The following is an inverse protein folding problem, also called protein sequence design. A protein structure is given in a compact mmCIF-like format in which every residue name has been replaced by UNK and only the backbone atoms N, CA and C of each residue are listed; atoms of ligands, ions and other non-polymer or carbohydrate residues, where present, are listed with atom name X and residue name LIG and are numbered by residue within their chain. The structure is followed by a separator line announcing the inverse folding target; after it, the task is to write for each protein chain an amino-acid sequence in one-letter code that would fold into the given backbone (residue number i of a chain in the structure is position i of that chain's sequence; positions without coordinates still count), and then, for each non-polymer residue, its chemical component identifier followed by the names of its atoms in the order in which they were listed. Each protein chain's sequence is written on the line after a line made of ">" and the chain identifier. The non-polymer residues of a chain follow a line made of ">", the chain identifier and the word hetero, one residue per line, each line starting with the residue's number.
data_IF_087560764055
#
_entry.id   IF_087560764055
#
_cell.length_a   1.000
_cell.length_b   1.000
_cell.length_c   1.000
_cell.angle_alpha   90.00
_cell.angle_beta   90.00
_cell.angle_gamma   90.00
#
_symmetry.space_group_name_H-M   'P 1'
#
loop_
_entity.id
_entity.type
_entity.pdbx_description
1 polymer ?
#
# COMPACT_ATOMS: atom_id res chain seq x y z
N UNK A 1 15.04 -1.83 20.76
CA UNK A 1 15.67 -0.89 21.92
C UNK A 1 16.82 -0.99 21.63
N UNK A 2 17.62 -1.41 22.39
CA UNK A 2 19.09 -1.43 22.48
C UNK A 2 19.98 -0.94 21.52
N UNK A 3 19.33 -1.08 20.13
CA UNK A 3 20.34 -0.29 18.89
C UNK A 3 19.99 1.02 19.11
N UNK A 4 18.72 1.79 19.62
CA UNK A 4 18.31 2.96 19.54
C UNK A 4 19.70 3.55 20.81
N UNK A 5 19.38 3.10 22.02
CA UNK A 5 19.82 3.67 23.01
C UNK A 5 21.61 3.74 23.02
N UNK A 6 21.95 2.34 22.53
CA UNK A 6 23.82 2.38 22.20
C UNK A 6 23.95 3.80 21.25
N UNK A 7 22.99 3.81 20.00
CA UNK A 7 23.46 5.32 19.10
C UNK A 7 22.90 6.52 19.50
N UNK A 8 22.02 6.94 21.10
CA UNK A 8 21.53 7.90 21.41
C UNK A 8 20.02 8.52 20.52
N UNK A 9 19.80 7.62 20.28
CA UNK A 9 18.20 7.31 18.86
C UNK A 9 17.23 7.30 20.02
N UNK A 10 16.48 8.50 19.42
CA UNK A 10 14.65 8.39 19.97
C UNK A 10 13.77 8.12 18.80
N UNK A 11 12.83 7.39 19.16
CA UNK A 11 11.78 7.20 17.79
C UNK A 11 11.24 8.87 17.65
N UNK A 12 10.90 9.16 16.60
CA UNK A 12 9.94 9.88 15.79
C UNK A 12 8.89 9.68 15.74
N UNK A 13 7.50 9.94 16.39
CA UNK A 13 6.56 9.96 16.05
C UNK A 13 5.83 10.82 15.16
N UNK A 14 6.97 11.99 14.78
CA UNK A 14 5.94 12.69 13.41
C UNK A 14 6.22 12.10 12.21
N UNK A 15 7.12 11.76 12.03
CA UNK A 15 7.58 10.66 11.10
C UNK A 15 7.11 9.29 11.08
N UNK A 16 6.15 8.85 12.12
CA UNK A 16 5.00 7.57 11.93
C UNK A 16 6.25 6.51 12.49
N UNK A 17 7.34 6.75 13.11
CA UNK A 17 8.14 5.71 13.98
C UNK A 17 7.43 4.89 14.96
N UNK A 18 6.94 3.63 14.44
CA UNK A 18 6.59 2.69 15.58
C UNK A 18 7.47 1.35 15.15
N UNK A 19 8.18 1.00 16.05
CA UNK A 19 9.34 -0.33 15.55
C UNK A 19 8.69 -1.46 16.31
N UNK A 20 8.18 -2.45 15.36
CA UNK A 20 7.31 -3.51 15.05
C UNK A 20 8.99 -4.47 15.56
N UNK A 21 9.10 -5.11 17.54
CA UNK A 21 10.13 -5.60 17.79
C UNK A 21 9.77 -7.02 18.06
N UNK A 22 9.06 -7.38 17.92
CA UNK A 22 8.08 -9.10 18.09
C UNK A 22 8.43 -9.96 16.63
N UNK A 23 9.65 -10.72 17.28
CA UNK A 23 10.23 -11.67 16.22
C UNK A 23 9.11 -12.82 15.44
N UNK A 24 7.94 -13.00 16.19
CA UNK A 24 6.91 -13.85 15.61
C UNK A 24 6.39 -13.30 14.60
N UNK A 25 6.19 -11.54 14.56
CA UNK A 25 5.27 -11.10 13.59
C UNK A 25 6.58 -10.55 12.49
N UNK A 26 7.73 -10.47 12.41
CA UNK A 26 8.42 -10.62 11.64
C UNK A 26 8.47 -11.31 10.77
N UNK A 27 8.73 -12.46 11.76
CA UNK A 27 8.69 -14.20 10.47
C UNK A 27 7.20 -14.42 9.98
N UNK A 28 6.43 -13.78 10.40
CA UNK A 28 4.77 -14.05 10.18
C UNK A 28 4.81 -12.89 8.48
N UNK A 29 5.38 -11.75 9.23
CA UNK A 29 5.41 -10.74 7.64
C UNK A 29 5.89 -11.60 6.26
N UNK A 30 6.99 -12.25 6.96
CA UNK A 30 8.12 -12.80 5.45
C UNK A 30 6.97 -13.71 4.91
N UNK A 31 6.71 -15.08 5.66
CA UNK A 31 5.69 -15.83 5.52
C UNK A 31 4.67 -15.44 4.63
N UNK A 32 4.12 -14.57 5.22
CA UNK A 32 2.82 -13.86 5.14
C UNK A 32 2.86 -13.56 3.05
N UNK A 33 3.96 -12.33 3.15
CA UNK A 33 4.79 -11.78 2.14
C UNK A 33 5.36 -13.09 0.38
N UNK A 34 5.37 -14.19 1.34
CA UNK A 34 5.97 -15.39 0.40
C UNK A 34 7.08 -15.51 -0.01
N UNK A 35 8.25 -14.28 0.96
CA UNK A 35 9.46 -14.24 0.85
C UNK A 35 10.11 -15.51 0.26
N UNK A 36 10.71 -15.78 -1.03
CA UNK A 36 11.64 -16.90 -0.97
C UNK A 36 13.23 -16.70 -1.33
N UNK A 37 14.01 -17.13 -1.52
CA UNK A 37 15.62 -17.37 -2.18
C UNK A 37 15.59 -16.61 -3.56
N UNK A 38 14.43 -16.52 -4.36
CA UNK A 38 14.60 -16.80 -5.49
C UNK A 38 14.08 -14.70 -5.58
N UNK A 39 13.14 -14.24 -4.55
CA UNK A 39 12.55 -13.47 -4.64
C UNK A 39 13.16 -12.22 -4.45
N UNK A 40 13.06 -10.74 -4.70
CA UNK A 40 13.67 -9.49 -4.19
C UNK A 40 12.60 -8.73 -3.68
N UNK A 41 13.28 -8.29 -2.48
CA UNK A 41 12.11 -7.49 -1.28
C UNK A 41 11.65 -6.47 -1.22
N UNK A 42 11.02 -5.28 -1.44
CA UNK A 42 11.16 -4.17 -0.95
C UNK A 42 10.93 -3.78 0.12
N UNK A 43 11.41 -3.27 0.98
CA UNK A 43 11.04 -2.65 2.15
C UNK A 43 11.00 -0.98 2.35
N UNK A 44 10.27 -0.55 2.48
CA UNK A 44 9.96 0.78 2.94
C UNK A 44 9.86 1.02 4.39
N UNK A 45 10.44 1.74 4.95
CA UNK A 45 10.94 2.16 6.42
C UNK A 45 11.43 1.06 6.86
N UNK A 46 12.68 0.73 6.64
CA UNK A 46 13.39 -0.55 7.38
C UNK A 46 13.95 -0.24 8.81
N UNK A 47 13.56 1.09 9.41
CA UNK A 47 14.16 1.66 11.02
C UNK A 47 14.89 1.05 11.39
N UNK A 48 15.12 0.72 12.40
CA UNK A 48 16.03 -0.47 12.84
C UNK A 48 16.89 -1.41 12.25
N UNK A 49 16.10 -1.93 11.54
CA UNK A 49 16.75 -3.29 10.34
C UNK A 49 15.91 -4.52 10.69
N UNK A 50 14.63 -4.47 12.09
CA UNK A 50 14.74 -5.91 12.60
C UNK A 50 13.80 -6.99 11.06
N UNK A 51 12.99 -6.00 10.38
CA UNK A 51 12.30 -7.05 9.56
C UNK A 51 13.22 -6.90 8.17
N UNK A 52 14.44 -5.75 7.65
CA UNK A 52 15.27 -6.08 6.40
C UNK A 52 16.35 -7.33 6.71
N UNK A 53 16.89 -7.41 8.25
CA UNK A 53 17.49 -8.53 8.63
C UNK A 53 16.66 -10.15 8.14
N UNK A 54 15.37 -10.27 8.74
CA UNK A 54 14.52 -11.47 8.22
C UNK A 54 14.34 -11.68 6.70
N UNK A 55 14.14 -10.49 6.16
CA UNK A 55 13.93 -10.17 4.69
C UNK A 55 15.17 -10.59 4.04
N UNK A 56 16.23 -10.05 4.28
CA UNK A 56 18.14 -10.51 3.70
C UNK A 56 18.49 -11.90 3.92
N UNK A 57 17.67 -12.74 4.90
CA UNK A 57 17.85 -13.94 5.16
C UNK A 57 17.25 -14.72 4.20
N UNK A 58 16.12 -14.54 3.90
CA UNK A 58 14.96 -15.03 3.26
C UNK A 58 14.73 -15.00 1.52
N UNK A 59 15.50 -13.89 0.83
CA UNK A 59 15.49 -13.37 -0.11
C UNK A 59 16.80 -13.09 -0.58
N UNK A 60 16.67 -13.33 -2.33
CA UNK A 60 17.83 -13.23 -3.14
C UNK A 60 18.70 -11.80 -2.58
N UNK A 61 17.55 -10.31 -2.93
CA UNK A 61 18.03 -9.29 -2.91
C UNK A 61 17.04 -8.60 -2.00
N UNK A 62 17.53 -7.76 -1.00
CA UNK A 62 16.63 -6.68 -0.30
C UNK A 62 16.97 -4.77 -0.75
N UNK A 63 15.79 -4.23 -1.56
CA UNK A 63 15.99 -3.21 -1.34
C UNK A 63 15.67 -2.40 -0.28
N UNK A 64 15.57 -1.43 0.53
CA UNK A 64 15.21 -1.04 1.54
C UNK A 64 15.42 0.90 1.33
N UNK A 65 14.80 1.52 1.86
CA UNK A 65 14.28 2.92 1.54
C UNK A 65 14.01 3.30 2.71
N UNK A 66 14.60 4.35 3.41
CA UNK A 66 14.90 4.63 4.86
C UNK A 66 14.51 6.28 4.67
N UNK A 67 13.84 7.60 5.30
CA UNK A 67 13.47 8.38 5.11
C UNK A 67 14.89 9.20 6.60
N UNK A 68 14.44 8.98 7.08
CA UNK A 68 15.43 9.29 8.40
C UNK A 68 16.62 8.90 8.82
N UNK A 69 17.71 9.83 8.30
CA UNK A 69 19.09 9.55 8.19
C UNK A 69 19.35 9.54 9.40
N UNK A 70 19.05 9.89 10.48
CA UNK A 70 19.83 9.35 11.77
C UNK A 70 19.46 8.32 12.76
N UNK A 71 18.73 6.90 11.42
CA UNK A 71 19.14 5.70 11.81
C UNK A 71 19.65 4.92 11.36
N UNK A 72 20.67 5.52 10.49
CA UNK A 72 21.77 5.40 9.68
C UNK A 72 23.14 4.10 10.72
N UNK A 73 23.30 4.77 11.48
CA UNK A 73 24.84 4.37 12.47
C UNK A 73 23.95 2.75 13.38
N UNK A 74 22.55 3.15 13.57
CA UNK A 74 21.59 1.95 13.86
C UNK A 74 21.63 0.52 12.75
N UNK A 75 21.32 1.42 11.69
CA UNK A 75 21.22 0.52 10.70
C UNK A 75 22.37 -0.18 10.04
N UNK A 76 23.30 0.40 10.28
CA UNK A 76 24.44 0.14 9.77
C UNK A 76 25.01 -1.22 10.43
N UNK A 77 25.23 -1.23 12.15
CA UNK A 77 25.13 -1.88 12.89
C UNK A 77 24.44 -3.26 12.76
N UNK A 78 23.25 -3.06 12.53
CA UNK A 78 22.08 -4.37 12.29
C UNK A 78 22.33 -4.90 11.41
N UNK A 79 22.49 -4.52 9.60
CA UNK A 79 23.45 -5.12 8.48
C UNK A 79 24.25 -5.36 8.45
N UNK A 80 25.73 -4.93 9.59
CA UNK A 80 26.50 -5.94 9.16
C UNK A 80 26.71 -6.89 9.06
N UNK A 81 27.51 -7.34 7.71
CA UNK A 81 27.63 -8.81 7.20
C UNK A 81 26.26 -8.99 6.23
N UNK A 82 25.67 -8.87 5.67
CA UNK A 82 24.51 -8.76 4.67
C UNK A 82 24.80 -8.46 3.30
N UNK A 83 25.09 -8.61 2.55
CA UNK A 83 25.90 -8.27 1.34
C UNK A 83 24.54 -8.59 0.17
N UNK A 84 23.66 -8.77 0.51
CA UNK A 84 22.22 -8.39 0.05
C UNK A 84 20.98 -8.03 -0.14
N UNK A 85 22.20 -6.58 1.42
CA UNK A 85 21.07 -5.64 1.11
C UNK A 85 21.40 -4.36 0.74
N UNK A 86 20.45 -3.51 -0.29
CA UNK A 86 20.55 -2.56 -1.13
C UNK A 86 19.70 -1.42 -0.16
N UNK A 87 20.55 -0.35 1.02
CA UNK A 87 19.95 0.80 1.66
C UNK A 87 20.08 1.97 0.74
N UNK A 88 18.69 2.49 0.38
CA UNK A 88 18.57 3.87 -0.08
C UNK A 88 18.12 5.00 0.91
N UNK A 89 18.11 6.42 0.69
CA UNK A 89 17.79 6.83 1.50
C UNK A 89 17.14 7.89 0.80
N UNK A 90 16.13 8.16 1.20
CA UNK A 90 14.95 9.30 0.40
C UNK A 90 13.62 9.08 0.98
N UNK A 91 12.64 9.99 0.41
CA UNK A 91 11.38 9.62 0.44
C UNK A 91 10.53 8.20 -0.36
N UNK A 92 10.19 7.51 -0.09
CA UNK A 92 9.76 5.87 -0.77
C UNK A 92 8.55 6.94 -1.84
N UNK A 93 8.02 8.20 -1.60
CA UNK A 93 7.15 8.45 -2.21
C UNK A 93 7.65 9.39 -3.81
N UNK A 94 8.83 9.56 -3.37
CA UNK A 94 9.95 10.45 -4.45
C UNK A 94 11.06 9.61 -4.84
N UNK A 95 11.50 8.62 -4.34
CA UNK A 95 12.65 8.23 -4.95
C UNK A 95 12.02 6.74 -6.46
N UNK A 96 12.98 6.89 -7.32
CA UNK A 96 12.47 6.24 -8.14
C UNK A 96 12.45 4.85 -7.59
N UNK A 97 11.62 4.01 -7.62
CA UNK A 97 11.12 2.58 -7.41
C UNK A 97 11.28 2.30 -8.51
N UNK A 98 11.05 2.43 -9.79
CA UNK A 98 10.65 1.87 -10.73
C UNK A 98 12.52 1.23 -11.60
N UNK A 99 13.22 2.05 -11.02
CA UNK A 99 14.67 2.12 -11.43
C UNK A 99 15.63 0.84 -10.63
N UNK A 100 15.10 0.33 -9.39
CA UNK A 100 15.61 -0.58 -8.70
C UNK A 100 15.66 -1.37 -9.50
N UNK A 101 17.01 -1.85 -9.61
CA UNK A 101 16.90 -3.29 -10.06
C UNK A 101 18.07 -4.09 -9.22
N UNK A 102 17.89 -5.49 -9.00
CA UNK A 102 16.83 -6.35 -9.65
C UNK A 102 15.81 -5.98 -9.58
N UNK A 103 14.69 -5.85 -10.44
CA UNK A 103 13.19 -5.42 -10.00
C UNK A 103 12.54 -5.94 -8.69
N UNK A 104 11.63 -5.71 -7.63
CA UNK A 104 11.35 -5.81 -6.65
C UNK A 104 9.62 -6.91 -7.55
N UNK A 105 9.84 -8.47 -6.67
CA UNK A 105 8.95 -8.84 -6.70
C UNK A 105 8.13 -8.68 -5.50
N UNK A 106 8.25 -8.55 -4.26
CA UNK A 106 7.89 -8.58 -3.04
C UNK A 106 7.92 -7.39 -2.40
N UNK A 107 6.67 -6.67 -1.82
CA UNK A 107 7.21 -5.75 -1.07
C UNK A 107 6.24 -5.96 0.19
N UNK A 108 6.98 -5.96 1.24
CA UNK A 108 7.27 -6.23 2.63
C UNK A 108 7.76 -4.97 3.51
N UNK A 109 6.87 -4.93 4.42
CA UNK A 109 7.15 -3.39 5.43
C UNK A 109 5.97 -3.31 6.27
N UNK A 110 7.04 -2.90 7.53
CA UNK A 110 5.64 -1.85 8.33
C UNK A 110 5.74 -0.61 7.89
N UNK A 111 4.71 -0.11 7.76
CA UNK A 111 4.36 1.33 6.79
C UNK A 111 4.08 2.11 7.76
N UNK A 112 4.79 3.19 7.64
CA UNK A 112 4.51 4.86 8.14
C UNK A 112 2.64 4.54 7.90
N UNK A 113 2.04 5.37 8.89
CA UNK A 113 0.63 4.99 8.96
C UNK A 113 0.00 6.32 7.67
N UNK A 114 0.97 6.90 7.95
CA UNK A 114 0.26 8.28 6.86
C UNK A 114 0.81 8.59 5.69
N UNK A 115 1.60 7.76 4.59
CA UNK A 115 1.77 7.37 3.66
C UNK A 115 1.34 5.42 3.00
N UNK A 116 1.00 4.94 3.95
CA UNK A 116 0.28 3.67 3.59
C UNK A 116 -0.34 3.47 2.35
N UNK A 117 -1.48 3.97 2.39
CA UNK A 117 -2.32 4.29 1.43
C UNK A 117 -1.80 4.24 0.31
N UNK A 118 -1.39 5.49 -0.06
CA UNK A 118 -0.61 6.06 -1.23
C UNK A 118 0.19 5.53 -1.76
N UNK A 119 1.31 4.91 -1.04
CA UNK A 119 2.35 4.02 -1.28
C UNK A 119 1.60 2.57 -2.22
N UNK A 120 0.73 2.11 -1.07
CA UNK A 120 0.47 0.70 -1.92
C UNK A 120 -0.19 0.85 -3.10
N UNK A 121 -0.93 1.69 -3.05
CA UNK A 121 -1.85 2.02 -4.52
C UNK A 121 -0.84 2.55 -5.35
N UNK A 122 0.00 3.45 -4.87
CA UNK A 122 0.97 3.64 -6.29
C UNK A 122 1.83 2.21 -6.56
N UNK A 123 2.10 1.72 -5.90
CA UNK A 123 3.16 0.49 -6.34
C UNK A 123 2.30 -0.36 -6.85
N UNK A 124 1.11 -0.77 -7.07
CA UNK A 124 0.28 -1.25 -7.85
C UNK A 124 0.67 -0.87 -9.63
N UNK A 125 1.01 0.58 -10.06
CA UNK A 125 1.44 0.96 -11.14
C UNK A 125 3.19 0.85 -11.67
N UNK A 126 3.76 1.69 -10.62
CA UNK A 126 4.86 2.04 -10.53
C UNK A 126 5.99 0.47 -10.36
N UNK A 127 5.15 -0.66 -9.87
CA UNK A 127 6.04 -1.85 -9.58
C UNK A 127 5.22 -3.50 -9.88
N UNK A 128 5.84 -2.95 -11.17
CA UNK A 128 4.36 -4.20 -12.03
C UNK A 128 4.93 -5.64 -11.86
N UNK A 129 6.21 -5.96 -11.14
CA UNK A 129 6.66 -7.06 -11.06
C UNK A 129 6.92 -7.42 -10.18
N UNK A 130 5.78 -6.53 -8.58
CA UNK A 130 5.29 -7.07 -7.04
C UNK A 130 4.31 -7.89 -7.33
N UNK A 131 4.34 -9.14 -6.92
CA UNK A 131 3.53 -10.22 -6.99
C UNK A 131 2.54 -10.31 -5.61
N UNK A 132 3.11 -9.90 -4.72
CA UNK A 132 2.54 -10.15 -3.38
C UNK A 132 3.51 -8.40 -2.31
N UNK A 133 2.26 -8.14 -1.77
CA UNK A 133 2.26 -7.02 -0.84
C UNK A 133 1.97 -7.44 0.39
N UNK A 134 2.61 -7.82 1.63
CA UNK A 134 2.72 -8.13 2.91
C UNK A 134 2.92 -6.20 3.73
N UNK A 135 1.94 -5.88 4.38
CA UNK A 135 2.39 -4.68 4.57
C UNK A 135 1.79 -4.37 6.04
N UNK A 136 1.86 -3.87 6.90
CA UNK A 136 1.53 -3.55 8.83
C UNK A 136 1.34 -2.49 8.90
N UNK A 137 0.02 -2.07 8.83
CA UNK A 137 -0.80 -0.57 8.34
C UNK A 137 -1.99 -0.80 9.88
N UNK A 138 -2.26 0.65 10.05
CA UNK A 138 -3.57 0.87 10.81
C UNK A 138 -4.56 0.05 10.19
N UNK A 139 -5.13 -0.42 11.65
CA UNK A 139 -6.50 -1.56 11.59
C UNK A 139 -7.74 -1.30 10.47
N UNK A 140 -7.72 0.39 10.72
CA UNK A 140 -8.92 1.25 9.90
C UNK A 140 -8.73 1.47 8.05
N UNK A 141 -6.85 1.31 7.94
CA UNK A 141 -7.11 1.44 6.70
C UNK A 141 -6.98 0.26 5.89
N UNK A 142 -6.27 -0.85 6.52
CA UNK A 142 -6.74 -2.67 6.28
C UNK A 142 -7.95 -2.55 6.14
N UNK A 143 -8.96 -2.36 6.73
CA UNK A 143 -10.73 -2.45 6.76
C UNK A 143 -10.85 -1.65 5.46
N UNK A 144 -10.48 -0.37 5.37
CA UNK A 144 -10.49 0.39 3.97
C UNK A 144 -10.35 -0.20 2.94
N UNK A 145 -9.32 -0.95 3.08
CA UNK A 145 -8.81 -1.55 1.68
C UNK A 145 -9.46 -2.72 1.29
N UNK A 146 -9.71 -3.61 1.89
CA UNK A 146 -10.91 -4.83 2.07
C UNK A 146 -12.53 -4.72 2.33
N UNK A 147 -12.82 -3.43 2.25
CA UNK A 147 -14.43 -3.16 2.03
C UNK A 147 -15.22 -3.47 1.00
N UNK A 148 -16.08 -4.28 1.11
CA UNK A 148 -17.19 -4.58 -0.24
C UNK A 148 -17.59 -3.06 -0.41
N UNK A 149 -18.36 -3.29 -1.98
CA UNK A 149 -19.22 -2.37 -2.44
C UNK A 149 -20.42 -1.78 -1.46
N UNK A 150 -20.97 -0.71 -1.30
CA UNK A 150 -22.15 -0.61 -0.29
C UNK A 150 -21.75 -0.48 1.42
N UNK A 151 -20.62 -0.60 1.34
CA UNK A 151 -20.25 -0.25 3.01
C UNK A 151 -19.38 0.90 2.99
N UNK A 152 -19.63 1.70 4.31
CA UNK A 152 -19.41 2.75 4.77
C UNK A 152 -17.95 3.24 4.56
N UNK A 153 -17.05 1.95 4.78
CA UNK A 153 -15.64 2.58 4.63
C UNK A 153 -15.32 1.73 3.29
N UNK A 154 -16.15 1.50 2.04
CA UNK A 154 -15.53 1.80 0.29
C UNK A 154 -15.06 2.52 -0.28
N UNK A 155 -14.11 2.70 -0.55
CA UNK A 155 -13.41 4.05 -1.21
C UNK A 155 -13.07 3.78 -2.23
N UNK A 156 -11.63 4.91 -2.79
CA UNK A 156 -10.75 4.70 -4.30
C UNK A 156 -9.93 3.94 -3.97
N UNK A 157 -9.23 3.59 -2.88
CA UNK A 157 -8.39 2.60 -2.36
C UNK A 157 -8.68 0.86 -2.38
N UNK A 158 -9.91 1.00 -1.83
CA UNK A 158 -10.40 -0.04 -2.42
C UNK A 158 -10.90 -0.60 -3.62
N UNK A 159 -11.34 0.14 -4.15
CA UNK A 159 -11.54 0.12 -5.96
C UNK A 159 -10.09 -0.38 -6.49
N UNK A 160 -9.36 0.14 -6.28
CA UNK A 160 -8.38 0.54 -7.05
C UNK A 160 -6.76 -0.85 -6.77
N UNK A 161 -7.35 -1.20 -5.36
CA UNK A 161 -6.68 -2.32 -5.25
C UNK A 161 -7.19 -3.95 -5.54
N UNK A 162 -9.03 -3.50 -5.23
CA UNK A 162 -9.18 -4.82 -5.61
C UNK A 162 -9.46 -4.74 -7.42
N UNK A 163 -9.24 -4.18 -8.11
CA UNK A 163 -9.08 -4.04 -9.36
C UNK A 163 -7.83 -4.92 -9.86
N UNK A 164 -6.69 -5.07 -8.97
CA UNK A 164 -5.80 -5.32 -9.31
C UNK A 164 -4.76 -6.71 -8.27
N UNK A 165 -5.13 -6.68 -7.04
CA UNK A 165 -4.82 -7.82 -6.37
C UNK A 165 -6.06 -8.23 -5.49
N UNK A 166 -6.04 -9.57 -4.66
CA UNK A 166 -6.78 -9.78 -3.74
C UNK A 166 -6.28 -9.88 -2.54
N UNK A 167 -7.26 -10.39 -1.28
CA UNK A 167 -6.59 -10.40 -0.02
C UNK A 167 -6.17 -11.63 0.07
N UNK A 168 -4.88 -12.25 0.40
CA UNK A 168 -4.16 -13.59 0.71
C UNK A 168 -4.10 -13.83 1.86
N UNK A 169 -4.15 -12.65 2.81
CA UNK A 169 -3.57 -12.93 4.27
C UNK A 169 -4.24 -11.74 5.06
N UNK A 170 -4.88 -11.88 6.43
CA UNK A 170 -5.57 -10.52 7.13
C UNK A 170 -5.07 -11.15 8.72
N UNK A 171 -4.47 -10.72 9.82
CA UNK A 171 -4.26 -10.94 11.03
C UNK A 171 -4.46 -8.96 11.81
N UNK A 172 -5.14 -9.16 12.83
CA UNK A 172 -5.02 -8.21 13.64
C UNK A 172 -4.04 -8.14 14.52
N UNK A 173 -3.82 -6.99 14.90
CA UNK A 173 -1.93 -7.22 16.04
C UNK A 173 -2.21 -5.30 16.83
N UNK A 174 -1.91 -5.92 17.84
CA UNK A 174 -2.33 -4.92 19.03
C UNK A 174 -1.19 -4.00 19.31
N UNK A 175 -1.38 -2.79 19.74
CA UNK A 175 -0.26 -1.91 19.52
C UNK A 175 0.88 -1.95 20.43
N UNK A 176 0.78 -3.44 21.03
CA UNK A 176 1.68 -3.40 22.48
C UNK A 176 3.01 -3.89 22.10
N UNK A 177 2.72 -4.54 20.65
CA UNK A 177 3.84 -4.75 20.15
C UNK A 177 4.94 -3.98 19.51
N UNK A 178 4.62 -2.93 19.37
CA UNK A 178 5.45 -1.81 18.61
C UNK A 178 5.86 -0.54 19.70
N UNK A 179 6.92 -0.02 19.56
CA UNK A 179 8.12 0.66 20.66
C UNK A 179 8.14 2.03 19.56
N UNK A 180 7.96 2.94 19.82
CA UNK A 180 6.42 3.79 21.02
C UNK A 180 5.42 2.80 20.20
N UNK A 181 4.78 2.60 21.62
CA UNK A 181 3.30 2.36 21.26
C UNK A 181 2.08 2.96 19.94
N UNK A 182 1.31 2.81 19.26
CA UNK A 182 0.96 3.58 18.26
C UNK A 182 -0.41 3.83 19.18
N UNK A 183 -1.49 5.07 18.96
CA UNK A 183 -2.58 5.11 19.61
C UNK A 183 -3.71 4.21 19.04
N UNK A 184 -3.95 3.42 17.69
CA UNK A 184 -4.61 2.57 17.34
C UNK A 184 -3.76 1.10 17.04
N UNK A 185 -4.59 0.24 17.18
CA UNK A 185 -3.47 -1.20 16.45
C UNK A 185 -3.72 -1.40 15.02
N UNK A 186 -3.13 -2.29 14.83
CA UNK A 186 -2.28 -2.73 13.35
C UNK A 186 -3.45 -3.83 12.79
N UNK A 187 -2.73 -4.07 11.83
CA UNK A 187 -3.42 -4.96 10.93
C UNK A 187 -2.15 -5.69 9.64
N UNK A 188 -1.67 -6.66 10.14
CA UNK A 188 -0.69 -7.26 8.69
C UNK A 188 -1.84 -7.72 7.72
N UNK A 189 -1.63 -7.44 6.92
CA UNK A 189 -2.50 -7.92 5.30
C UNK A 189 -1.34 -8.25 4.30
N UNK A 190 -1.52 -9.06 3.53
CA UNK A 190 -1.10 -9.59 2.41
C UNK A 190 -2.49 -9.49 0.97
N UNK A 191 -1.88 -9.05 0.19
CA UNK A 191 -2.59 -8.99 -1.03
C UNK A 191 -1.47 -9.53 -2.02
N UNK A 192 -2.12 -10.34 -2.74
CA UNK A 192 -1.92 -11.02 -4.22
C UNK A 192 -2.41 -10.41 -5.27
N UNK A 193 -0.71 -10.33 -6.20
CA UNK A 193 -1.43 -9.56 -7.33
C UNK A 193 -2.37 -10.78 -8.44
N UNK A 194 -3.49 -10.07 -8.71
CA UNK A 194 -4.34 -10.89 -9.61
C UNK A 194 -4.20 -10.45 -11.08
N UNK A 195 -3.84 -9.38 -11.62
CA UNK A 195 -4.08 -8.52 -12.99
C UNK A 195 -2.64 -7.36 -13.05
N UNK A 196 -3.19 -7.15 -14.07
CA UNK A 196 -2.17 -5.49 -14.28
C UNK A 196 -2.83 -4.43 -13.28
N UNK A 197 -2.32 -3.65 -13.34
CA UNK A 197 -2.87 -2.55 -12.71
C UNK A 197 -4.19 -1.50 -13.54
N UNK A 198 -4.93 -1.44 -13.05
CA UNK A 198 -5.96 -0.95 -14.10
C UNK A 198 -5.48 0.89 -15.02
N UNK A 199 -6.02 0.90 -16.03
CA UNK A 199 -5.18 1.87 -16.99
C UNK A 199 -5.62 3.02 -16.10
N UNK A 200 -4.83 4.33 -16.29
CA UNK A 200 -4.98 5.70 -15.37
C UNK A 200 -6.13 6.28 -15.80
N UNK A 201 -6.93 6.25 -17.27
CA UNK A 201 -8.37 6.58 -17.68
C UNK A 201 -9.31 5.96 -16.51
N UNK A 202 -8.89 5.05 -15.33
CA UNK A 202 -9.91 4.30 -14.95
C UNK A 202 -9.52 4.25 -13.42
N UNK A 203 -8.12 4.79 -13.17
CA UNK A 203 -7.52 5.62 -12.14
C UNK A 203 -8.15 7.23 -11.60
N UNK A 204 -7.91 8.15 -12.58
CA UNK A 204 -8.60 9.37 -12.85
C UNK A 204 -10.31 9.34 -12.86
N UNK A 205 -10.47 8.62 -13.24
CA UNK A 205 -12.30 8.08 -13.33
C UNK A 205 -12.53 7.61 -11.55
N UNK A 206 -11.74 6.49 -10.95
CA UNK A 206 -12.19 6.43 -9.80
C UNK A 206 -12.12 7.30 -8.96
N UNK A 207 -10.66 8.60 -9.22
CA UNK A 207 -10.54 9.64 -8.39
C UNK A 207 -11.97 10.66 -8.19
N UNK A 208 -12.51 10.98 -9.15
CA UNK A 208 -13.13 12.02 -9.76
C UNK A 208 -14.40 11.32 -9.06
N UNK A 209 -14.90 9.83 -9.38
CA UNK A 209 -16.50 9.28 -8.62
C UNK A 209 -16.44 9.80 -7.05
N UNK A 210 -14.72 9.33 -5.93
CA UNK A 210 -14.73 9.37 -4.54
C UNK A 210 -14.38 10.55 -4.36
N UNK A 211 -14.44 11.98 -5.26
CA UNK A 211 -13.93 13.17 -4.96
C UNK A 211 -15.60 13.51 -3.67
N UNK A 212 -16.29 13.27 -4.37
CA UNK A 212 -17.40 13.27 -3.96
C UNK A 212 -18.50 12.74 -3.41
N UNK A 213 -18.28 12.07 -2.34
CA UNK A 213 -18.76 10.54 -1.91
C UNK A 213 -20.34 10.74 -1.50
N UNK A 214 -20.87 11.87 -0.69
CA UNK A 214 -22.53 12.17 -1.03
C UNK A 214 -23.31 12.24 -2.11
N UNK A 215 -22.32 12.91 -2.98
CA UNK A 215 -23.24 13.10 -4.80
C UNK A 215 -23.58 11.73 -5.07
N UNK A 216 -24.48 11.87 -6.13
CA UNK A 216 -24.62 10.47 -7.10
C UNK A 216 -23.45 10.84 -8.41
N UNK A 217 -23.39 9.18 -8.73
CA UNK A 217 -21.81 9.28 -9.70
C UNK A 217 -21.97 10.40 -10.70
N UNK A 218 -23.06 10.37 -11.36
CA UNK A 218 -23.30 11.27 -12.23
C UNK A 218 -22.83 12.78 -11.90
N UNK A 219 -23.15 13.30 -10.75
CA UNK A 219 -22.59 14.79 -10.17
C UNK A 219 -21.49 14.77 -9.72
N UNK A 220 -20.88 13.67 -9.35
CA UNK A 220 -19.36 13.44 -9.19
C UNK A 220 -18.68 13.63 -10.34
N UNK A 221 -19.19 12.62 -11.34
CA UNK A 221 -17.92 12.71 -12.48
C UNK A 221 -18.35 14.21 -13.12
N UNK A 222 -19.43 14.57 -13.51
CA UNK A 222 -19.72 15.76 -14.01
C UNK A 222 -19.16 17.22 -13.29
N UNK A 223 -18.77 16.98 -11.59
CA UNK A 223 -17.89 18.01 -11.10
C UNK A 223 -16.59 18.10 -11.55
N UNK A 224 -16.35 16.80 -12.03
CA UNK A 224 -14.82 16.85 -12.56
C UNK A 224 -15.01 17.05 -14.11
N UNK A 225 -15.98 17.70 -14.74
CA UNK A 225 -15.98 17.99 -16.50
C UNK A 225 -16.41 17.16 -17.22
N UNK A 226 -17.11 15.86 -16.99
CA UNK A 226 -17.73 15.00 -18.03
C UNK A 226 -19.13 15.83 -17.91
N UNK A 227 -19.24 15.66 -19.32
CA UNK A 227 -20.85 15.60 -19.69
C UNK A 227 -22.07 14.93 -18.75
N UNK A 228 -22.52 15.42 -18.04
CA UNK A 228 -23.55 14.79 -17.41
C UNK A 228 -24.74 13.86 -18.01
N UNK A 229 -25.43 14.47 -19.12
CA UNK A 229 -26.27 13.79 -20.65
C UNK A 229 -25.11 12.42 -20.70
N UNK A 230 -24.16 12.20 -21.13
CA UNK A 230 -23.02 11.30 -21.36
C UNK A 230 -23.03 10.52 -20.42
N UNK A 231 -22.62 10.79 -19.02
CA UNK A 231 -22.72 10.14 -18.00
C UNK A 231 -23.93 9.15 -17.30
N UNK A 232 -24.92 10.20 -17.58
CA UNK A 232 -26.77 9.51 -17.92
C UNK A 232 -26.57 7.90 -18.85
N UNK A 233 -26.26 8.24 -19.98
CA UNK A 233 -26.09 7.54 -21.00
C UNK A 233 -25.35 6.24 -20.92
N UNK A 234 -23.97 6.53 -20.51
CA UNK A 234 -23.24 5.38 -20.23
C UNK A 234 -23.83 4.47 -18.75
N UNK A 235 -24.05 4.70 -17.57
CA UNK A 235 -24.82 4.37 -16.89
C UNK A 235 -26.00 3.45 -16.89
N UNK A 236 -26.81 3.95 -17.99
CA UNK A 236 -27.88 3.07 -18.49
C UNK A 236 -27.48 1.96 -19.36
N UNK A 237 -26.57 2.37 -19.64
CA UNK A 237 -25.96 0.84 -20.73
C UNK A 237 -25.36 -0.06 -19.79
N UNK A 238 -24.77 0.51 -19.14
CA UNK A 238 -24.37 -0.54 -17.98
C UNK A 238 -25.04 -1.40 -17.00
N UNK A 239 -26.11 -0.67 -16.91
CA UNK A 239 -27.46 -0.92 -16.22
C UNK A 239 -27.05 -0.54 -14.82
N UNK A 240 -26.47 0.65 -14.26
CA UNK A 240 -26.34 1.21 -13.48
C UNK A 240 -27.61 2.11 -13.05
N UNK A 241 -28.14 2.24 -11.76
CA UNK A 241 -28.95 3.52 -11.73
C UNK A 241 -29.12 4.44 -11.46
N UNK A 242 -29.61 5.44 -11.47
CA UNK A 242 -29.38 6.90 -11.96
C UNK A 242 -29.07 7.63 -10.62
N UNK A 243 -29.67 7.11 -9.69
CA UNK A 243 -28.88 7.50 -8.36
C UNK A 243 -27.53 6.56 -7.88
N UNK A 244 -27.19 5.81 -8.23
CA UNK A 244 -26.10 5.26 -7.72
C UNK A 244 -25.21 5.88 -7.23
N UNK A 245 -24.23 5.89 -6.40
CA UNK A 245 -23.14 6.57 -5.60
C UNK A 245 -21.96 5.44 -5.91
N UNK A 246 -20.70 6.37 -6.08
CA UNK A 246 -19.32 5.20 -6.65
C UNK A 246 -19.20 4.34 -5.66
N UNK A 247 -19.61 4.48 -4.09
CA UNK A 247 -19.76 3.69 -2.92
C UNK A 247 -20.93 2.13 -3.34
N UNK A 248 -22.05 2.48 -4.34
CA UNK A 248 -22.85 0.83 -4.36
C UNK A 248 -21.90 0.17 -5.80
N UNK A 249 -20.92 0.72 -6.63
CA UNK A 249 -20.66 0.20 -7.84
C UNK A 249 -19.51 -0.78 -7.25
N UNK A 250 -19.53 -2.13 -7.49
CA UNK A 250 -18.72 -3.19 -7.77
C UNK A 250 -17.20 -2.99 -8.68
N UNK A 251 -16.06 -3.00 -8.07
CA UNK A 251 -14.93 -2.49 -8.34
C UNK A 251 -14.76 -2.86 -10.25
N UNK A 252 -15.49 -3.29 -10.61
CA UNK A 252 -15.31 -4.10 -11.90
C UNK A 252 -16.16 -3.07 -13.07
N UNK A 253 -16.84 -2.08 -12.25
CA UNK A 253 -18.21 -1.20 -13.35
C UNK A 253 -17.08 0.12 -13.66
N UNK A 254 -16.00 0.56 -13.00
CA UNK A 254 -15.18 1.63 -13.35
C UNK A 254 -13.99 1.37 -14.19
N UNK A 255 -13.95 0.47 -14.91
CA UNK A 255 -13.08 0.53 -16.24
C UNK A 255 -13.79 0.29 -16.97
N UNK A 256 -15.22 -0.58 -17.20
CA UNK A 256 -16.05 -0.62 -18.30
C UNK A 256 -16.99 0.86 -18.33
N UNK A 257 -17.04 1.83 -17.04
CA UNK A 257 -17.63 3.21 -17.60
C UNK A 257 -16.79 3.86 -17.98
N UNK A 258 -15.50 3.28 -17.34
CA UNK A 258 -13.83 4.37 -17.78
C UNK A 258 -13.72 4.73 -19.57
N UNK A 259 -13.95 3.31 -19.75
CA UNK A 259 -14.31 2.95 -21.46
C UNK A 259 -15.49 3.57 -22.22
N UNK A 260 -16.67 3.21 -21.31
CA UNK A 260 -18.07 3.80 -22.22
C UNK A 260 -17.66 4.86 -22.53
N UNK A 261 -17.62 6.50 -21.48
CA UNK A 261 -17.12 7.86 -21.47
C UNK A 261 -15.77 8.16 -22.30
N UNK A 262 -15.12 6.87 -22.81
CA UNK A 262 -13.73 7.59 -23.18
C UNK A 262 -13.14 8.75 -22.11
N UNK A 263 -12.99 7.87 -21.19
CA UNK A 263 -12.35 9.00 -19.97
C UNK A 263 -10.89 9.74 -19.99
N UNK A 264 -10.32 10.87 -20.03
CA UNK A 264 -8.85 11.05 -20.19
C UNK A 264 -8.79 11.66 -19.13
N UNK A 265 -9.51 12.00 -18.07
CA UNK A 265 -9.24 12.94 -16.70
C UNK A 265 -9.71 13.70 -16.31
#
# INVERSE_FOLDING_TARGET
>A
MRLLEAHGLRPDTELGQHFLLDENLVDLSVRAGEVGPEDVALEVGPGVGVLTVALARAARVVHAVELDRRLEPALAEALAGLDNVRLQWGDAMRVDLEGLDPAPTRLVANLPYDIATPLVVESLWRLPSVAMWCVMVQREVADRWLAPPGSRLYGGASVLIALAAEPAFRRSVGREVFTPRPRVDSALVALRRTGPAPSEATRSLVRAAFGQRRKTLANALAGAGADKGQVAGALADLGIPAGARAADLAPEAFPRLAERLAWTG
#
